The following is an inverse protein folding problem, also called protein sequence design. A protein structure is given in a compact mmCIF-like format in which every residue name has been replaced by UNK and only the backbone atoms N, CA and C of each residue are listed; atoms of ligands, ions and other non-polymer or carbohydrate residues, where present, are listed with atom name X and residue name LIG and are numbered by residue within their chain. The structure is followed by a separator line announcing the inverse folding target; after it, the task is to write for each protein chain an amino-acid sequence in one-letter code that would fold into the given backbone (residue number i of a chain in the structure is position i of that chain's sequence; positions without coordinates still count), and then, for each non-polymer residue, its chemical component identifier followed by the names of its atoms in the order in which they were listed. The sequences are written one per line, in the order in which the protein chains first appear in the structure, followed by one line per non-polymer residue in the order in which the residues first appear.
data_IF_559541216438
#
_entry.id   IF_559541216438
#
_cell.length_a   1.000
_cell.length_b   1.000
_cell.length_c   1.000
_cell.angle_alpha   90.00
_cell.angle_beta   90.00
_cell.angle_gamma   90.00
#
_symmetry.space_group_name_H-M   'P 1'
#
loop_
_entity.id
_entity.type
_entity.pdbx_description
1 polymer ?
#
# COMPACT_ATOMS: atom_id res chain seq x y z
N UNK A 1 6.85 -9.47 -20.49
CA UNK A 1 8.01 -9.45 -20.28
C UNK A 1 9.30 -9.80 -20.39
N UNK A 2 10.66 -9.38 -20.24
CA UNK A 2 11.72 -10.21 -20.66
C UNK A 2 12.35 -10.72 -19.41
N UNK A 3 12.16 -11.11 -18.12
CA UNK A 3 12.48 -11.77 -17.30
C UNK A 3 11.24 -12.25 -16.41
N UNK A 4 10.32 -12.59 -16.62
CA UNK A 4 9.47 -13.23 -15.83
C UNK A 4 9.38 -13.24 -14.42
N UNK A 5 9.13 -12.16 -13.59
CA UNK A 5 9.77 -12.11 -12.00
C UNK A 5 8.49 -12.99 -11.65
N UNK A 6 8.75 -13.40 -10.50
CA UNK A 6 7.85 -14.40 -9.57
C UNK A 6 7.07 -12.82 -8.87
N UNK A 7 8.01 -12.30 -8.15
CA UNK A 7 7.49 -11.14 -7.66
C UNK A 7 8.23 -9.48 -8.13
N UNK A 8 7.83 -8.82 -7.75
CA UNK A 8 7.94 -7.26 -8.27
C UNK A 8 7.54 -6.19 -6.95
N UNK A 9 9.01 -5.65 -6.54
CA UNK A 9 8.51 -4.53 -5.85
C UNK A 9 8.59 -3.23 -6.01
N UNK A 10 7.62 -2.34 -5.37
CA UNK A 10 7.21 -0.96 -5.94
C UNK A 10 7.62 -0.57 -4.34
N UNK A 11 8.20 0.87 -4.04
CA UNK A 11 8.40 1.80 -3.49
C UNK A 11 8.04 3.11 -3.51
N UNK A 12 7.20 3.46 -2.66
CA UNK A 12 6.29 4.52 -3.23
C UNK A 12 6.19 5.04 -4.52
N UNK A 13 5.43 4.45 -5.53
CA UNK A 13 5.44 4.17 -7.23
C UNK A 13 4.01 5.54 -7.08
N UNK A 14 3.67 5.97 -6.34
CA UNK A 14 2.28 6.37 -6.00
C UNK A 14 2.69 7.98 -5.87
N UNK A 15 3.64 8.25 -5.28
CA UNK A 15 4.60 9.69 -4.69
C UNK A 15 4.45 10.83 -5.52
N UNK A 16 3.69 11.49 -5.45
CA UNK A 16 3.64 12.68 -6.88
C UNK A 16 3.09 12.44 -7.79
N UNK A 17 1.67 11.16 -7.93
CA UNK A 17 1.04 11.07 -9.27
C UNK A 17 -0.74 11.91 -8.13
N UNK A 18 -1.19 12.12 -9.65
CA UNK A 18 -2.66 12.57 -8.86
C UNK A 18 -3.26 11.41 -9.15
N UNK A 19 -4.45 11.85 -8.33
CA UNK A 19 -5.73 10.49 -8.23
C UNK A 19 -6.06 9.76 -9.19
N UNK A 20 -5.99 10.68 -10.37
CA UNK A 20 -6.61 9.73 -11.54
C UNK A 20 -5.22 9.11 -12.33
N UNK A 21 -4.01 9.73 -12.05
CA UNK A 21 -2.58 8.63 -11.96
C UNK A 21 -2.61 7.67 -11.23
N UNK A 22 -3.01 7.83 -9.92
CA UNK A 22 -3.09 6.46 -8.65
C UNK A 22 -3.65 5.66 -9.12
N UNK A 23 -5.21 5.89 -9.86
CA UNK A 23 -5.75 4.83 -10.00
C UNK A 23 -5.27 4.21 -11.66
N UNK A 24 -4.41 4.94 -12.22
CA UNK A 24 -4.16 4.07 -13.52
C UNK A 24 -3.14 3.00 -13.07
N UNK A 25 -2.11 3.70 -11.86
CA UNK A 25 -1.12 2.44 -11.31
C UNK A 25 -1.87 1.50 -10.57
N UNK A 26 -2.76 1.63 -9.92
CA UNK A 26 -3.56 0.41 -9.33
C UNK A 26 -4.36 -0.28 -10.75
N UNK A 27 -4.58 -0.26 -11.65
CA UNK A 27 -4.40 -0.89 -12.57
C UNK A 27 -3.83 -1.61 -13.41
N UNK A 28 -2.88 -1.06 -13.71
CA UNK A 28 -1.80 -1.51 -13.88
C UNK A 28 -1.50 -2.67 -12.65
N UNK A 29 -1.03 -2.52 -11.82
CA UNK A 29 -0.71 -3.43 -11.03
C UNK A 29 -1.54 -4.35 -10.76
N UNK A 30 -2.82 -4.48 -10.84
CA UNK A 30 -3.90 -5.25 -11.23
C UNK A 30 -3.77 -6.29 -12.23
N UNK A 31 -3.43 -5.77 -13.15
CA UNK A 31 -3.15 -6.26 -14.37
C UNK A 31 -2.16 -7.43 -14.51
N UNK A 32 -0.74 -6.94 -13.77
CA UNK A 32 0.25 -7.63 -13.92
C UNK A 32 0.02 -9.09 -12.75
N UNK A 33 -0.86 -8.75 -11.66
CA UNK A 33 -0.73 -9.99 -11.08
C UNK A 33 -2.16 -10.74 -11.39
N UNK A 34 -2.69 -10.48 -12.57
CA UNK A 34 -4.16 -11.01 -12.80
C UNK A 34 -4.16 -11.99 -14.10
N UNK A 35 -3.13 -11.31 -15.30
CA UNK A 35 -3.09 -11.82 -16.45
C UNK A 35 -1.33 -12.19 -16.00
N UNK A 36 -0.25 -12.26 -15.48
CA UNK A 36 0.83 -12.31 -15.58
C UNK A 36 1.29 -13.65 -13.93
N UNK A 37 0.46 -13.44 -13.57
CA UNK A 37 0.50 -14.32 -11.98
C UNK A 37 1.52 -13.68 -11.48
N UNK A 38 1.72 -12.51 -11.64
CA UNK A 38 3.19 -12.42 -10.53
C UNK A 38 2.73 -12.01 -9.01
N UNK A 39 3.36 -11.74 -7.69
CA UNK A 39 3.45 -11.29 -6.96
C UNK A 39 3.49 -9.77 -6.89
N UNK A 40 3.27 -8.62 -6.11
CA UNK A 40 3.31 -7.33 -5.92
C UNK A 40 3.34 -7.08 -4.43
N UNK A 41 5.00 -6.81 -4.40
CA UNK A 41 4.61 -6.15 -2.58
C UNK A 41 5.11 -4.82 -3.28
N UNK A 42 4.19 -4.19 -2.48
CA UNK A 42 4.08 -2.36 -2.40
C UNK A 42 4.13 -1.90 -1.13
N UNK A 43 4.77 -1.00 -1.03
CA UNK A 43 5.65 -0.17 -0.02
C UNK A 43 4.86 1.19 0.14
N UNK A 44 3.56 1.60 0.33
CA UNK A 44 3.30 3.16 0.04
C UNK A 44 2.24 3.33 1.54
N UNK A 45 2.12 4.95 1.72
CA UNK A 45 1.32 5.11 2.47
C UNK A 45 0.16 5.94 2.25
N UNK A 46 -0.52 5.73 0.76
CA UNK A 46 -1.85 6.12 0.45
C UNK A 46 -2.73 5.33 0.79
N UNK A 47 -3.57 5.21 2.31
CA UNK A 47 -4.50 4.35 2.24
C UNK A 47 -5.24 3.73 1.17
N UNK A 48 -5.96 5.00 0.88
CA UNK A 48 -7.17 4.55 -0.18
C UNK A 48 -6.74 3.58 -1.41
N UNK A 49 -5.30 3.66 -1.90
CA UNK A 49 -4.72 2.68 -2.75
C UNK A 49 -4.40 1.43 -2.19
N UNK A 50 -3.90 1.90 -0.82
CA UNK A 50 -3.22 0.05 -0.47
C UNK A 50 -4.32 -0.71 -0.15
N UNK A 51 -5.58 -0.13 0.63
CA UNK A 51 -6.52 -0.71 0.95
C UNK A 51 -7.61 -1.37 -0.47
N UNK A 52 -7.55 -0.58 -1.93
CA UNK A 52 -8.04 -0.78 -2.96
C UNK A 52 -7.33 -1.70 -3.66
N UNK A 53 -6.06 -2.08 -3.61
CA UNK A 53 -5.24 -3.28 -4.31
C UNK A 53 -4.46 -4.20 -3.64
N UNK A 54 -4.83 -3.91 -2.17
CA UNK A 54 -3.86 -4.91 -1.65
C UNK A 54 -4.85 -5.90 -0.96
N UNK A 55 -4.30 -7.18 -1.23
CA UNK A 55 -4.83 -8.58 -0.79
C UNK A 55 -4.56 -8.99 0.76
N UNK A 56 -3.31 -8.66 1.47
CA UNK A 56 -2.61 -8.33 2.59
C UNK A 56 -1.92 -7.24 2.71
N UNK A 57 -1.92 -6.80 4.16
CA UNK A 57 -1.51 -5.57 4.51
C UNK A 57 -0.58 -5.90 5.51
N UNK A 58 0.77 -5.19 5.46
CA UNK A 58 1.76 -5.15 7.16
C UNK A 58 1.53 -3.32 7.25
N UNK A 59 1.50 -3.05 8.41
CA UNK A 59 1.48 -1.97 8.81
C UNK A 59 2.93 -1.92 9.81
N UNK A 60 3.63 -0.89 9.43
CA UNK A 60 4.74 -0.86 10.23
C UNK A 60 4.73 0.28 11.45
N UNK A 61 4.96 0.69 12.29
CA UNK A 61 5.14 1.83 13.10
C UNK A 61 6.51 1.40 14.03
N UNK A 62 7.53 2.44 13.77
CA UNK A 62 8.66 3.03 14.30
C UNK A 62 9.33 1.80 14.26
N UNK A 63 9.47 0.78 13.14
CA UNK A 63 10.13 -0.44 12.88
C UNK A 63 9.81 -1.27 13.55
N UNK A 64 8.44 -1.73 14.60
CA UNK A 64 7.79 -2.98 14.50
C UNK A 64 6.19 -3.07 13.99
N UNK A 65 6.03 -4.50 13.74
CA UNK A 65 5.08 -4.21 12.87
C UNK A 65 3.76 -4.47 13.72
N UNK A 66 3.10 -3.32 14.27
CA UNK A 66 1.72 -3.37 14.69
C UNK A 66 0.36 -4.11 14.27
N UNK A 67 0.13 -4.46 13.06
CA UNK A 67 -0.67 -5.25 12.51
C UNK A 67 -0.73 -5.83 11.10
N UNK A 68 -1.09 -6.99 11.07
CA UNK A 68 -1.05 -7.35 9.47
C UNK A 68 -2.60 -8.48 9.19
N UNK A 69 -3.09 -8.26 7.84
CA UNK A 69 -3.86 -8.80 7.33
C UNK A 69 -5.33 -8.36 6.56
N UNK A 70 -6.03 -8.83 6.20
CA UNK A 70 -6.78 -8.35 5.36
C UNK A 70 -6.99 -7.04 5.05
N UNK A 71 -7.17 -5.81 4.11
CA UNK A 71 -7.78 -4.55 4.31
C UNK A 71 -8.83 -3.83 5.61
N UNK A 72 -9.69 -4.84 5.38
CA UNK A 72 -11.07 -4.43 6.24
C UNK A 72 -10.73 -4.96 7.70
N UNK A 73 -9.71 -5.71 7.74
CA UNK A 73 -9.05 -5.69 9.49
C UNK A 73 -8.27 -4.57 9.56
N UNK A 74 -7.06 -4.19 8.84
CA UNK A 74 -6.19 -3.14 9.19
C UNK A 74 -7.31 -2.03 9.42
N UNK A 75 -8.29 -1.73 8.68
CA UNK A 75 -8.88 -0.37 8.69
C UNK A 75 -9.69 -0.48 10.09
N UNK A 76 -10.11 -1.25 10.76
CA UNK A 76 -10.68 -1.40 11.92
C UNK A 76 -9.42 -1.69 12.80
N UNK A 77 -8.42 -2.14 12.87
CA UNK A 77 -7.65 -1.73 13.48
C UNK A 77 -6.87 -0.68 14.89
N UNK A 78 -7.56 -0.38 15.95
CA UNK A 78 -7.58 0.64 16.94
C UNK A 78 -5.95 1.11 16.87
N UNK A 79 -4.53 -0.05 16.40
CA UNK A 79 -3.77 0.69 16.82
C UNK A 79 -3.19 1.77 15.40
N UNK A 80 -3.31 0.78 14.48
CA UNK A 80 -2.89 1.49 12.91
C UNK A 80 -3.83 2.59 12.72
N UNK A 81 -4.90 3.16 12.82
CA UNK A 81 -5.68 4.36 13.47
C UNK A 81 -4.97 5.46 14.19
N UNK A 82 -4.52 4.52 15.16
CA UNK A 82 -4.16 5.61 15.92
C UNK A 82 -2.78 6.08 15.41
N UNK A 83 -2.06 5.23 15.13
CA UNK A 83 -0.45 5.62 13.91
C UNK A 83 -0.70 6.47 13.21
N UNK A 84 -1.95 6.36 12.24
CA UNK A 84 -1.91 6.79 10.98
C UNK A 84 -2.26 8.82 11.61
N UNK A 85 -3.75 8.37 12.93
CA UNK A 85 -4.01 10.21 12.87
C UNK A 85 -2.85 10.75 13.84
N UNK A 86 -1.72 9.84 14.38
CA UNK A 86 -0.80 10.65 15.08
C UNK A 86 0.31 10.39 14.16
N UNK A 87 0.40 10.02 13.23
CA UNK A 87 1.64 11.23 11.96
C UNK A 87 0.93 12.20 11.37
N UNK A 88 -0.18 12.54 11.17
CA UNK A 88 -0.87 13.84 10.74
C UNK A 88 -0.18 14.73 11.45
N UNK A 89 -0.80 14.69 13.04
CA UNK A 89 -0.49 15.84 13.81
C UNK A 89 1.10 16.06 13.37
N UNK A 90 1.51 15.06 13.57
CA UNK A 90 3.59 16.19 12.91
C UNK A 90 3.79 16.17 11.57
N UNK A 91 3.21 15.59 11.08
CA UNK A 91 3.52 16.89 9.33
C UNK A 91 2.95 17.64 9.03
N UNK A 92 1.83 18.37 10.42
CA UNK A 92 1.15 19.64 10.20
C UNK A 92 2.02 21.01 11.25
N UNK A 93 2.98 19.85 11.89
CA UNK A 93 3.92 20.93 12.50
C UNK A 93 5.42 20.87 12.16
N UNK A 94 5.69 20.48 10.91
CA UNK A 94 6.78 20.91 10.08
C UNK A 94 7.00 22.14 8.62
#
# INVERSE_FOLDING_TARGET
MCTRPEMICLDEPAAGLNPVETQALSRIIRFLRQQHGITVLLIEHDMGMVMEISDHIIVLDHGDVIARGAPQAIQANASVIAAYLGAEEEETRR
#
